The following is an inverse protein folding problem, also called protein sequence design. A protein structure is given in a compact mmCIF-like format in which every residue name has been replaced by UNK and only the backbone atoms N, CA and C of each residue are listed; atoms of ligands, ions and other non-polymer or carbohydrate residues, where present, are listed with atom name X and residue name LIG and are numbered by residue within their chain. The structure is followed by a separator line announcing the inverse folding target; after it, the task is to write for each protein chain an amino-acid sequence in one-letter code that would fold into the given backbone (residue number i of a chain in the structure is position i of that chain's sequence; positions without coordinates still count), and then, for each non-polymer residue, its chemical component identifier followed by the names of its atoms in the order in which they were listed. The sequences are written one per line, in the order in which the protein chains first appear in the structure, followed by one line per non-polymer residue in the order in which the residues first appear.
data_IF_475063714144
#
_entry.id   IF_475063714144
#
_cell.length_a   1.000
_cell.length_b   1.000
_cell.length_c   1.000
_cell.angle_alpha   90.00
_cell.angle_beta   90.00
_cell.angle_gamma   90.00
#
_symmetry.space_group_name_H-M   'P 1'
#
loop_
_entity.id
_entity.type
_entity.pdbx_description
1 polymer ?
#
# COMPACT_ATOMS: atom_id res chain seq x y z
N UNK A 1 -13.93 8.40 -24.17
CA UNK A 1 -13.61 8.77 -22.79
C UNK A 1 -12.06 8.23 -22.13
N UNK A 2 -11.56 8.81 -22.21
CA UNK A 2 -10.42 7.75 -21.14
C UNK A 2 -10.87 7.53 -19.94
N UNK A 3 -10.83 6.39 -19.26
CA UNK A 3 -11.10 6.11 -17.97
C UNK A 3 -10.27 6.92 -16.62
N UNK A 4 -10.71 7.26 -15.61
CA UNK A 4 -9.81 8.00 -14.81
C UNK A 4 -8.52 7.08 -14.37
N UNK A 5 -7.62 8.05 -13.92
CA UNK A 5 -6.39 7.60 -13.47
C UNK A 5 -6.60 6.99 -12.18
N UNK A 6 -6.14 5.59 -11.74
CA UNK A 6 -5.97 4.86 -10.72
C UNK A 6 -5.59 6.13 -9.63
N UNK A 7 -6.04 5.90 -8.21
CA UNK A 7 -5.47 6.39 -6.98
C UNK A 7 -4.67 4.99 -6.13
N UNK A 8 -3.20 5.65 -5.96
CA UNK A 8 -2.74 4.65 -5.33
C UNK A 8 -2.10 5.57 -3.50
N UNK A 9 -2.44 5.11 -2.69
CA UNK A 9 -1.82 5.70 -1.30
C UNK A 9 -0.75 4.55 -1.08
N UNK A 10 0.20 5.33 -0.70
CA UNK A 10 1.43 4.84 -0.55
C UNK A 10 2.18 5.61 1.27
N UNK A 11 2.19 4.82 1.30
CA UNK A 11 2.03 4.57 3.44
C UNK A 11 3.63 4.30 3.58
N UNK A 12 4.83 5.16 3.59
CA UNK A 12 5.63 4.72 4.01
C UNK A 12 6.78 5.90 4.99
N UNK A 13 7.53 5.36 5.92
CA UNK A 13 8.22 6.20 6.90
C UNK A 13 10.13 6.82 6.41
N UNK A 14 10.19 6.00 5.72
CA UNK A 14 11.27 6.39 5.00
C UNK A 14 11.17 7.24 3.67
N UNK A 15 11.38 8.73 4.01
CA UNK A 15 11.44 9.67 2.87
C UNK A 15 11.60 9.16 1.51
N UNK A 16 12.57 8.86 1.75
CA UNK A 16 13.41 8.15 0.56
C UNK A 16 12.73 7.36 -0.48
N UNK A 17 12.57 6.17 0.25
CA UNK A 17 11.61 5.28 -0.53
C UNK A 17 10.30 5.82 -0.65
N UNK A 18 9.41 6.58 -0.03
CA UNK A 18 8.52 7.32 -0.34
C UNK A 18 8.21 8.26 -1.29
N UNK A 19 9.00 8.73 -1.37
CA UNK A 19 9.43 9.57 -2.80
C UNK A 19 10.02 9.04 -3.92
N UNK A 20 10.44 8.14 -3.84
CA UNK A 20 10.95 6.68 -4.84
C UNK A 20 9.76 6.39 -5.40
N UNK A 21 8.61 5.91 -4.52
CA UNK A 21 7.76 5.09 -4.95
C UNK A 21 6.77 6.55 -5.29
N UNK A 22 6.57 7.62 -5.24
CA UNK A 22 5.64 8.84 -5.46
C UNK A 22 6.11 8.94 -7.14
N UNK A 23 7.26 8.96 -7.57
CA UNK A 23 7.91 9.42 -9.10
C UNK A 23 7.13 8.17 -9.77
N UNK A 24 7.70 7.15 -9.37
CA UNK A 24 7.28 5.98 -10.25
C UNK A 24 6.18 5.58 -10.11
N UNK A 25 4.89 5.86 -9.63
CA UNK A 25 3.90 5.58 -9.73
C UNK A 25 2.95 6.90 -10.74
N UNK A 26 3.44 8.10 -10.07
CA UNK A 26 3.16 9.31 -11.01
C UNK A 26 3.12 8.96 -12.70
N UNK A 27 4.86 8.84 -12.73
CA UNK A 27 5.45 7.91 -14.39
C UNK A 27 3.99 7.24 -14.97
N UNK A 28 3.89 6.49 -14.31
CA UNK A 28 2.85 5.28 -14.67
C UNK A 28 1.58 6.00 -14.95
N UNK A 29 1.17 7.18 -14.47
CA UNK A 29 -0.28 7.53 -14.27
C UNK A 29 -1.22 7.40 -13.48
N UNK A 30 -0.37 6.82 -12.36
CA UNK A 30 -1.46 7.72 -10.89
C UNK A 30 -1.97 8.51 -10.47
N UNK A 31 -2.89 8.69 -9.72
CA UNK A 31 -2.85 9.71 -8.74
C UNK A 31 -2.28 9.20 -7.66
N UNK A 32 -1.05 10.17 -6.82
CA UNK A 32 -0.28 9.45 -5.53
C UNK A 32 -0.76 10.57 -4.47
N UNK A 33 -1.54 9.37 -3.57
CA UNK A 33 -1.49 9.90 -2.25
C UNK A 33 -0.26 9.12 -1.28
N UNK A 34 0.08 10.39 -1.03
CA UNK A 34 1.24 10.36 0.73
C UNK A 34 0.65 9.85 1.84
N UNK A 35 1.34 9.23 2.57
CA UNK A 35 1.28 9.02 4.33
C UNK A 35 2.35 8.32 4.64
N UNK A 36 3.23 9.49 6.36
CA UNK A 36 4.27 9.12 6.48
C UNK A 36 4.34 8.02 7.51
N UNK A 37 2.95 7.67 7.82
CA UNK A 37 2.75 6.54 8.89
C UNK A 37 1.25 5.84 8.99
N UNK A 38 1.38 4.82 9.71
CA UNK A 38 0.03 3.70 9.93
C UNK A 38 -0.69 5.06 10.51
N UNK A 39 -0.80 5.85 11.07
CA UNK A 39 -2.23 6.95 11.79
C UNK A 39 -2.51 7.57 10.38
N UNK A 40 -1.44 8.17 9.74
CA UNK A 40 -2.18 8.73 8.34
C UNK A 40 -2.43 8.63 7.16
N UNK A 41 -1.83 7.45 7.29
CA UNK A 41 -2.84 6.19 6.58
C UNK A 41 -3.52 5.98 6.33
N UNK A 42 -4.70 5.56 7.33
CA UNK A 42 -5.52 5.22 7.82
C UNK A 42 -6.33 6.59 7.33
N UNK A 43 -6.11 7.66 8.17
CA UNK A 43 -6.96 8.95 7.87
C UNK A 43 -7.36 8.95 6.27
N UNK A 44 -5.94 9.16 5.55
CA UNK A 44 -5.98 8.80 4.46
C UNK A 44 -6.99 8.20 3.33
N UNK A 45 -6.60 7.29 3.92
CA UNK A 45 -7.26 6.33 3.45
C UNK A 45 -9.13 6.05 3.74
N UNK A 46 -9.64 6.60 4.65
CA UNK A 46 -10.70 6.80 4.87
C UNK A 46 -11.34 8.10 4.37
N UNK A 47 -10.66 8.63 3.90
CA UNK A 47 -11.15 10.48 3.62
C UNK A 47 -11.06 9.85 2.06
N UNK A 48 -10.05 9.57 1.58
CA UNK A 48 -10.31 9.98 -0.16
C UNK A 48 -10.33 8.48 -0.75
N UNK A 49 -10.63 7.32 0.13
CA UNK A 49 -10.51 5.74 -0.48
C UNK A 49 -10.24 5.45 -2.14
N UNK A 50 -8.79 5.39 -1.95
CA UNK A 50 -8.00 4.98 -3.04
C UNK A 50 -8.30 3.80 -3.28
N UNK A 51 -8.15 3.64 -4.58
CA UNK A 51 -8.09 2.56 -5.31
C UNK A 51 -7.16 1.07 -5.17
N UNK A 52 -5.99 1.29 -4.33
CA UNK A 52 -5.32 0.33 -4.00
C UNK A 52 -4.20 1.19 -3.08
N UNK A 53 -4.08 0.62 -1.88
CA UNK A 53 -2.82 1.00 -1.09
C UNK A 53 -1.32 0.02 -1.02
N UNK A 54 -0.51 1.27 -0.92
CA UNK A 54 0.79 0.18 -0.55
C UNK A 54 1.50 0.68 0.09
N UNK A 55 1.63 -0.31 1.49
CA UNK A 55 2.38 0.05 3.15
C UNK A 55 3.55 -0.79 3.65
N UNK A 56 4.27 -0.03 4.29
CA UNK A 56 5.22 -0.74 4.55
C UNK A 56 5.09 -1.19 5.64
N UNK A 57 5.78 -2.36 6.53
CA UNK A 57 5.09 -3.40 7.60
C UNK A 57 5.66 -2.36 8.78
N UNK A 58 6.92 -1.77 8.41
CA UNK A 58 7.39 -1.18 10.27
C UNK A 58 7.34 0.02 9.93
N UNK A 59 6.37 0.68 10.76
CA UNK A 59 6.48 2.18 10.77
C UNK A 59 6.17 2.37 12.12
N UNK A 60 6.25 3.81 12.68
CA UNK A 60 6.12 3.81 13.98
C UNK A 60 4.20 4.25 14.13
N UNK A 61 4.07 4.08 15.14
CA UNK A 61 2.57 4.58 15.52
C UNK A 61 1.70 3.35 15.60
N UNK A 62 1.37 3.48 14.28
CA UNK A 62 0.82 2.09 13.78
C UNK A 62 1.27 1.50 12.56
N UNK A 63 1.41 -0.23 12.66
CA UNK A 63 2.38 -0.74 12.03
C UNK A 63 1.60 -1.28 10.39
N UNK A 64 2.05 -1.43 9.35
CA UNK A 64 1.59 -1.70 8.39
C UNK A 64 0.49 -2.86 8.79
N UNK A 65 0.71 -4.16 9.02
CA UNK A 65 -0.22 -4.80 10.16
C UNK A 65 -1.46 -4.62 10.63
N UNK A 66 -1.56 -3.61 11.49
CA UNK A 66 -2.53 -2.66 11.98
C UNK A 66 -3.81 -2.36 11.26
N UNK A 67 -2.52 -1.20 10.10
CA UNK A 67 -3.26 -0.27 9.47
C UNK A 67 -4.24 -1.73 8.28
N UNK A 68 -3.48 -2.63 7.85
CA UNK A 68 -4.61 -3.67 7.09
C UNK A 68 -5.58 -4.03 8.35
N UNK A 69 -5.31 -4.57 9.19
CA UNK A 69 -6.55 -5.15 9.77
C UNK A 69 -7.73 -3.96 10.23
N UNK A 70 -7.45 -2.87 10.66
CA UNK A 70 -8.02 -1.40 10.60
C UNK A 70 -9.08 -1.61 9.32
N UNK A 71 -7.97 -0.98 8.57
CA UNK A 71 -9.24 -1.04 6.87
C UNK A 71 -9.76 -2.53 6.52
N UNK A 72 -9.34 -3.21 6.50
CA UNK A 72 -10.57 -4.87 6.28
C UNK A 72 -11.21 -4.44 7.25
N UNK A 73 -11.73 -4.40 8.24
CA UNK A 73 -12.65 -4.23 9.57
C UNK A 73 -13.90 -3.12 9.19
N UNK A 74 -13.27 -2.32 8.73
CA UNK A 74 -14.29 -1.46 8.04
C UNK A 74 -14.72 -1.68 6.91
N UNK A 75 -16.21 -1.41 6.83
CA UNK A 75 -17.36 -1.87 5.33
C UNK A 75 -16.92 -0.94 4.12
N UNK A 76 -16.17 0.48 4.67
CA UNK A 76 -15.91 1.50 3.48
C UNK A 76 -14.27 1.23 3.27
N UNK A 77 -14.09 0.86 3.51
CA UNK A 77 -12.51 0.55 3.48
C UNK A 77 -11.97 -0.86 2.42
N UNK A 78 -12.59 -2.11 3.33
CA UNK A 78 -12.49 -3.55 3.10
C UNK A 78 -12.10 -4.17 2.17
N UNK A 79 -12.77 -3.19 0.65
CA UNK A 79 -12.67 -4.05 -0.53
C UNK A 79 -11.12 -3.39 -0.88
N UNK A 80 -10.94 -2.36 -0.35
CA UNK A 80 -9.12 -1.33 -1.01
C UNK A 80 -8.32 -2.81 -0.97
N UNK A 81 -7.50 -2.88 -2.56
CA UNK A 81 -6.91 -4.04 -2.33
C UNK A 81 -5.42 -3.71 -1.66
N UNK A 82 -4.50 -4.16 -0.74
CA UNK A 82 -3.02 -3.76 -0.14
C UNK A 82 -2.35 -4.45 -0.11
N UNK A 83 -0.83 -3.77 -0.76
CA UNK A 83 0.28 -4.39 -0.75
C UNK A 83 1.12 -4.30 0.22
N UNK A 84 1.59 -5.10 1.21
CA UNK A 84 2.86 -5.09 2.04
C UNK A 84 3.91 -5.33 1.50
N UNK A 85 4.97 -3.96 2.24
CA UNK A 85 6.38 -3.93 2.21
C UNK A 85 6.69 -4.24 3.20
N UNK A 86 8.05 -5.20 2.80
CA UNK A 86 8.83 -5.43 4.37
C UNK A 86 9.98 -5.86 3.62
N UNK A 87 11.15 -5.84 5.12
CA UNK A 87 12.46 -5.41 4.52
C UNK A 87 13.14 -7.22 4.19
N UNK A 88 12.63 -8.11 4.95
CA UNK A 88 13.08 -9.45 4.40
C UNK A 88 11.16 -9.88 4.33
N UNK A 89 11.59 -11.67 3.68
CA UNK A 89 10.39 -11.88 3.74
C UNK A 89 10.93 -13.44 4.59
N UNK A 90 10.35 -12.77 5.95
CA UNK A 90 10.58 -13.67 7.03
C UNK A 90 9.09 -14.12 7.21
N UNK A 91 8.93 -15.73 6.88
CA UNK A 91 8.05 -16.28 7.05
C UNK A 91 6.80 -15.76 8.01
N UNK A 92 7.22 -15.63 9.48
CA UNK A 92 6.36 -14.87 10.13
C UNK A 92 5.64 -13.82 9.74
N UNK A 93 6.34 -12.84 9.01
CA UNK A 93 5.73 -11.41 8.05
C UNK A 93 4.93 -11.58 7.32
N UNK A 94 5.25 -12.36 6.01
CA UNK A 94 4.35 -13.03 5.36
C UNK A 94 3.11 -13.44 6.20
N UNK A 95 3.04 -14.54 6.89
CA UNK A 95 2.04 -14.95 7.52
C UNK A 95 1.23 -14.29 7.91
N UNK A 96 1.78 -13.32 8.74
CA UNK A 96 1.02 -12.33 9.56
C UNK A 96 0.10 -11.16 8.51
N UNK A 97 0.48 -10.88 7.24
CA UNK A 97 0.37 -10.20 6.37
C UNK A 97 -1.15 -10.89 5.44
N UNK A 98 -1.09 -12.01 5.21
CA UNK A 98 -1.76 -12.90 5.12
C UNK A 98 -3.11 -13.19 6.13
N UNK A 99 -2.61 -13.30 7.28
CA UNK A 99 -3.91 -13.25 8.64
C UNK A 99 -4.25 -12.11 8.35
N UNK A 100 -4.03 -10.95 8.57
CA UNK A 100 -4.29 -9.91 8.15
C UNK A 100 -5.31 -9.12 7.24
N UNK A 101 -4.87 -9.67 6.28
CA UNK A 101 -5.57 -9.51 5.35
C UNK A 101 -5.51 -8.81 3.88
N UNK A 102 -3.82 -9.11 4.12
CA UNK A 102 -3.15 -7.81 2.55
C UNK A 102 -3.52 -9.18 1.69
N UNK A 103 -3.28 -7.80 0.46
CA UNK A 103 -4.06 -8.70 -0.71
C UNK A 103 -2.66 -9.20 -1.52
N UNK A 104 -1.16 -8.75 -1.34
CA UNK A 104 -0.37 -9.00 -1.73
C UNK A 104 1.05 -8.58 -0.74
N UNK A 105 2.30 -8.73 -1.37
CA UNK A 105 3.34 -8.84 -0.03
C UNK A 105 4.50 -8.79 -1.01
N UNK A 106 5.52 -7.60 -0.48
CA UNK A 106 6.61 -7.42 -1.51
C UNK A 106 7.75 -7.59 -0.56
N UNK A 107 8.77 -8.04 -0.97
CA UNK A 107 10.31 -7.52 -0.28
C UNK A 107 10.86 -6.62 -0.69
N UNK A 108 11.35 -6.31 0.26
CA UNK A 108 12.43 -5.14 0.20
C UNK A 108 13.56 -5.86 0.33
N UNK A 109 15.16 -5.47 -1.17
CA UNK A 109 14.76 -4.21 -1.86
C UNK A 109 13.90 -4.88 -3.16
N UNK A 110 13.16 -3.54 -4.03
CA UNK A 110 12.22 -4.52 -4.96
C UNK A 110 12.47 -3.15 -6.23
N UNK A 111 12.37 -3.92 -7.01
CA UNK A 111 12.24 -3.53 -8.81
C UNK A 111 10.82 -2.30 -8.40
N UNK A 112 10.34 -0.97 -8.32
CA UNK A 112 9.63 -0.24 -8.53
C UNK A 112 8.56 -0.95 -9.89
N UNK A 113 9.03 -1.42 -10.62
CA UNK A 113 8.29 -1.62 -11.75
C UNK A 113 7.99 -3.16 -11.43
N UNK A 114 8.25 -3.62 -10.63
CA UNK A 114 7.59 -4.93 -10.52
C UNK A 114 6.44 -5.13 -9.21
N UNK A 115 6.69 -3.62 -8.56
CA UNK A 115 5.92 -3.26 -7.39
C UNK A 115 4.59 -2.93 -8.49
N UNK A 116 4.77 -2.46 -9.52
CA UNK A 116 3.54 -1.67 -9.99
C UNK A 116 2.83 -2.55 -10.89
N UNK A 117 3.08 -3.32 -11.22
CA UNK A 117 3.04 -4.63 -11.88
C UNK A 117 2.05 -5.32 -11.04
N UNK A 118 2.53 -5.71 -9.58
CA UNK A 118 1.43 -6.40 -9.05
C UNK A 118 0.40 -5.49 -8.51
N UNK A 119 0.60 -4.15 -8.34
CA UNK A 119 -0.54 -2.91 -8.14
C UNK A 119 -1.33 -3.02 -9.87
N UNK A 120 -1.35 -3.07 -10.52
CA UNK A 120 -2.07 -3.69 -12.10
C UNK A 120 -2.53 -4.59 -11.87
N UNK A 121 -2.12 -5.66 -12.04
CA UNK A 121 -2.76 -7.08 -11.43
C UNK A 121 -4.28 -6.80 -10.55
N UNK A 122 -3.94 -6.22 -9.22
CA UNK A 122 -4.68 -6.02 -8.65
C UNK A 122 -6.00 -5.31 -8.69
N UNK A 123 -5.44 -4.62 -9.32
CA UNK A 123 -6.79 -3.22 -10.15
C UNK A 123 -6.79 -4.03 -11.17
N UNK A 124 -7.17 -4.91 -11.77
CA UNK A 124 -7.62 -5.93 -12.78
C UNK A 124 -8.12 -6.86 -12.85
N UNK A 125 -8.86 -7.47 -11.46
CA UNK A 125 -8.96 -8.67 -10.82
C UNK A 125 -10.64 -8.49 -10.94
#
# INVERSE_FOLDING_TARGET
MAPAAPTVLVVEDDPVILRLLEVNFDLEGFNVLLAQDGEEGIAVARAKRPDVIVTDIMMPKVSGLELVETLKADADTASIPIVLLSAKAQSGDLRAGVDAGADDYVTKPFEPLDLIDRVNALLSR
#
